data_IF_450332046164
#
_entry.id   IF_450332046164
#
_cell.length_a   1.000
_cell.length_b   1.000
_cell.length_c   1.000
_cell.angle_alpha   90.00
_cell.angle_beta   90.00
_cell.angle_gamma   90.00
#
_symmetry.space_group_name_H-M   'P 1'
#
loop_
_entity.id
_entity.type
_entity.pdbx_description
1 polymer ?
#
# COMPACT_ATOMS: atom_id res chain seq x y z
N UNK A 1 -0.12 4.54 -9.27
CA UNK A 1 0.69 3.80 -9.11
C UNK A 1 1.41 4.15 -7.43
N UNK A 2 2.05 2.82 -7.27
CA UNK A 2 2.80 3.01 -6.03
C UNK A 2 4.23 3.07 -6.40
N UNK A 3 5.19 3.29 -5.00
CA UNK A 3 6.64 3.23 -4.92
C UNK A 3 6.43 2.28 -4.29
N UNK A 4 7.39 1.29 -3.54
CA UNK A 4 7.45 0.17 -3.14
C UNK A 4 9.10 -0.28 -3.09
N UNK A 5 10.18 0.48 -3.28
CA UNK A 5 11.45 0.29 -3.57
C UNK A 5 12.29 0.03 -2.30
N UNK A 6 11.66 0.72 -1.01
CA UNK A 6 11.95 0.30 0.35
C UNK A 6 11.27 -0.93 0.44
N UNK A 7 13.03 -2.09 0.66
CA UNK A 7 12.82 -3.14 1.12
C UNK A 7 13.87 -3.64 2.02
N UNK A 8 13.53 -4.64 2.96
CA UNK A 8 14.91 -5.67 3.66
C UNK A 8 14.32 -7.10 2.96
N UNK A 9 15.30 -7.65 2.54
CA UNK A 9 15.30 -8.95 2.02
C UNK A 9 14.10 -9.32 1.59
N UNK A 10 13.86 -8.15 0.63
CA UNK A 10 12.79 -8.70 -0.76
C UNK A 10 11.89 -8.25 -0.05
N UNK A 11 11.37 -8.21 1.70
CA UNK A 11 10.28 -7.36 2.08
C UNK A 11 10.03 -6.23 1.66
N UNK A 12 8.59 -5.65 1.45
CA UNK A 12 8.43 -4.19 1.51
C UNK A 12 8.13 -3.69 3.21
N UNK A 13 8.56 -2.42 3.17
CA UNK A 13 8.59 -2.03 4.39
C UNK A 13 7.96 -0.57 4.49
N UNK A 14 8.59 0.47 3.50
CA UNK A 14 7.62 1.72 3.52
C UNK A 14 7.79 1.46 2.19
N UNK A 15 6.18 2.24 2.11
CA UNK A 15 5.00 2.27 0.98
C UNK A 15 4.81 3.61 0.44
N UNK A 16 5.15 3.94 -0.59
CA UNK A 16 4.46 5.58 -0.59
C UNK A 16 3.17 5.51 -2.38
N UNK A 17 2.32 6.29 -2.20
CA UNK A 17 1.59 6.73 -3.77
C UNK A 17 1.54 8.13 -3.48
N UNK A 18 1.85 9.13 -4.71
CA UNK A 18 2.08 8.27 -5.90
C UNK A 18 3.68 8.51 -5.99
N UNK A 19 4.47 8.03 -6.51
CA UNK A 19 5.54 7.70 -6.94
C UNK A 19 6.08 9.41 -7.37
N UNK A 20 7.10 9.62 -6.18
CA UNK A 20 7.53 11.33 -6.91
C UNK A 20 8.48 11.61 -7.96
N UNK A 21 8.88 10.73 -8.53
CA UNK A 21 10.21 10.58 -8.96
C UNK A 21 9.95 9.89 -10.82
N UNK A 22 8.22 9.41 -10.67
CA UNK A 22 7.76 9.01 -12.34
C UNK A 22 7.14 10.58 -12.75
N UNK A 23 7.65 11.20 -14.04
CA UNK A 23 6.93 12.09 -14.95
C UNK A 23 5.58 11.29 -15.62
N UNK A 24 4.62 12.36 -15.62
CA UNK A 24 3.30 11.95 -16.19
C UNK A 24 3.17 10.76 -17.27
N UNK A 25 4.21 10.79 -18.10
CA UNK A 25 4.19 10.63 -19.44
C UNK A 25 4.71 8.82 -18.95
N UNK A 26 5.87 8.32 -18.16
CA UNK A 26 5.74 7.45 -17.17
C UNK A 26 5.11 6.81 -16.86
N UNK A 27 4.26 7.39 -15.74
CA UNK A 27 3.33 7.08 -14.57
C UNK A 27 1.97 6.37 -15.91
N UNK A 28 1.98 7.02 -16.79
CA UNK A 28 0.74 6.55 -17.98
C UNK A 28 1.45 5.33 -18.47
N UNK A 29 2.30 4.85 -19.11
CA UNK A 29 2.72 4.18 -19.77
C UNK A 29 2.39 3.27 -18.43
N UNK A 30 3.32 3.22 -17.42
CA UNK A 30 3.01 2.19 -16.37
C UNK A 30 2.09 1.94 -15.97
N UNK A 31 0.79 2.14 -15.77
CA UNK A 31 -0.61 2.31 -15.73
C UNK A 31 -1.41 1.72 -16.82
N UNK A 32 -1.07 2.05 -18.09
CA UNK A 32 -1.54 1.71 -19.12
C UNK A 32 -0.95 0.11 -19.34
N UNK A 33 -0.07 -0.16 -19.63
CA UNK A 33 0.65 -1.50 -19.61
C UNK A 33 0.11 -2.82 -18.75
N UNK A 34 -0.09 -1.99 -17.07
CA UNK A 34 -1.29 -3.07 -16.30
C UNK A 34 -2.28 -3.04 -16.36
N UNK A 35 -2.87 -2.15 -17.46
CA UNK A 35 -4.06 -2.38 -17.80
C UNK A 35 -4.49 -3.22 -18.66
N UNK A 36 -3.33 -2.79 -19.65
CA UNK A 36 -3.29 -4.32 -20.45
C UNK A 36 -2.94 -6.01 -20.38
N UNK A 37 -2.08 -5.72 -19.20
CA UNK A 37 -2.52 -7.00 -18.87
C UNK A 37 -3.48 -7.69 -18.17
N UNK A 38 -3.92 -6.81 -17.31
CA UNK A 38 -5.30 -7.04 -17.00
C UNK A 38 -6.27 -7.52 -17.78
N UNK A 39 -6.14 -6.96 -18.91
CA UNK A 39 -7.55 -7.18 -20.24
C UNK A 39 -7.18 -8.06 -20.98
N UNK A 40 -5.86 -8.66 -21.27
CA UNK A 40 -5.66 -9.94 -21.42
C UNK A 40 -6.22 -11.00 -21.59
N UNK A 41 -5.71 -11.34 -19.92
CA UNK A 41 -6.06 -12.06 -19.24
C UNK A 41 -7.65 -12.47 -18.56
N UNK A 42 -9.05 -11.26 -18.73
CA UNK A 42 -9.69 -10.82 -18.35
C UNK A 42 -10.09 -11.21 -16.77
N UNK A 43 -9.25 -10.45 -16.26
CA UNK A 43 -8.81 -10.42 -15.20
C UNK A 43 -9.95 -9.36 -14.14
N UNK A 44 -10.30 -10.31 -13.15
CA UNK A 44 -11.75 -9.75 -12.75
C UNK A 44 -11.32 -9.70 -10.56
N UNK A 45 -11.50 -8.58 -10.32
CA UNK A 45 -11.51 -8.46 -8.60
C UNK A 45 -10.27 -7.00 -8.94
N UNK A 46 -9.61 -7.19 -7.51
CA UNK A 46 -8.29 -6.00 -7.33
C UNK A 46 -6.90 -6.64 -7.55
N UNK A 47 -5.87 -6.31 -7.94
CA UNK A 47 -4.85 -6.54 -8.27
C UNK A 47 -3.81 -5.51 -8.61
N UNK A 48 -2.60 -5.88 -8.37
CA UNK A 48 -1.57 -5.29 -8.59
C UNK A 48 -0.20 -5.89 -9.15
N UNK A 49 0.02 -4.91 -10.76
CA UNK A 49 1.34 -5.53 -11.35
C UNK A 49 2.15 -4.45 -11.02
N UNK A 50 3.64 -5.58 -10.81
CA UNK A 50 4.60 -5.09 -10.54
C UNK A 50 5.37 -4.95 -11.47
N UNK A 51 6.40 -3.46 -11.42
CA UNK A 51 6.99 -3.66 -12.32
C UNK A 51 8.65 -2.78 -11.88
N UNK A 52 10.03 -3.18 -12.48
CA UNK A 52 11.17 -2.54 -12.14
C UNK A 52 10.95 -1.32 -13.28
N UNK A 53 11.52 -0.09 -12.36
CA UNK A 53 11.62 0.97 -13.23
C UNK A 53 13.57 1.41 -12.86
N UNK A 54 14.00 1.22 -14.11
CA UNK A 54 15.23 2.00 -14.21
C UNK A 54 15.22 3.54 -14.31
N UNK A 55 15.96 4.76 -13.40
CA UNK A 55 15.56 5.42 -13.17
C UNK A 55 16.66 6.55 -14.41
N UNK A 56 17.83 5.54 -14.79
CA UNK A 56 18.72 6.20 -15.63
C UNK A 56 18.44 6.19 -16.94
N UNK A 57 17.80 5.41 -17.25
CA UNK A 57 16.98 4.92 -18.69
C UNK A 57 15.79 5.18 -18.51
N UNK A 58 14.98 5.33 -18.03
CA UNK A 58 13.44 5.46 -17.59
C UNK A 58 12.40 4.58 -18.05
N UNK A 59 13.30 3.40 -18.35
CA UNK A 59 12.88 2.10 -18.75
C UNK A 59 11.79 1.30 -17.58
N UNK A 60 11.27 0.86 -17.40
CA UNK A 60 10.45 0.00 -17.31
C UNK A 60 10.24 -1.50 -17.59
N UNK A 61 10.12 -2.52 -16.72
CA UNK A 61 10.22 -4.21 -16.65
C UNK A 61 9.03 -4.95 -15.84
N UNK A 62 8.13 -5.38 -16.64
CA UNK A 62 7.25 -6.62 -15.93
C UNK A 62 8.55 -7.04 -15.20
N UNK A 63 7.42 -7.23 -13.68
CA UNK A 63 7.82 -8.85 -12.30
C UNK A 63 7.09 -9.87 -12.59
N UNK A 64 5.74 -9.68 -12.23
CA UNK A 64 4.73 -10.14 -11.61
C UNK A 64 3.51 -9.39 -11.82
N UNK A 65 2.63 -10.27 -11.41
CA UNK A 65 0.82 -10.07 -10.96
C UNK A 65 0.62 -10.62 -9.62
N UNK A 66 0.28 -9.66 -8.60
CA UNK A 66 -0.18 -10.30 -7.19
C UNK A 66 -1.95 -10.23 -7.51
N UNK A 67 -2.81 -11.55 -8.07
CA UNK A 67 -4.11 -11.21 -8.35
C UNK A 67 -4.77 -10.86 -6.70
N UNK A 68 -4.43 -10.19 -6.24
CA UNK A 68 -5.82 -10.16 -4.85
C UNK A 68 -5.14 -8.66 -4.50
N UNK A 69 -5.74 -8.18 -3.55
CA UNK A 69 -5.40 -6.98 -2.32
C UNK A 69 -3.93 -7.47 -2.05
N UNK A 70 -3.01 -6.46 -1.47
CA UNK A 70 -1.89 -6.06 -1.02
C UNK A 70 -1.80 -5.33 0.11
N UNK A 71 -1.02 -5.53 1.67
CA UNK A 71 -0.84 -4.74 2.05
C UNK A 71 -0.49 -3.54 2.06
N UNK A 72 0.09 -3.27 1.15
CA UNK A 72 0.46 -1.46 0.93
C UNK A 72 -0.86 -1.45 0.06
N UNK A 73 -1.85 -1.72 0.07
CA UNK A 73 -3.31 -0.65 -0.62
C UNK A 73 -3.82 0.60 -0.24
N UNK A 74 -3.27 0.81 1.51
CA UNK A 74 -3.98 1.46 2.24
C UNK A 74 -3.12 3.06 1.40
N UNK A 75 -2.16 2.88 0.85
CA UNK A 75 -1.66 4.61 0.05
C UNK A 75 -2.61 4.69 -0.91
N UNK A 76 -2.90 3.89 -1.74
CA UNK A 76 -3.54 3.81 -2.67
C UNK A 76 -5.06 4.55 -2.52
N UNK A 77 -5.62 3.88 -1.33
CA UNK A 77 -7.07 4.15 -0.97
C UNK A 77 -6.93 5.95 -0.53
N UNK A 78 -5.94 6.17 0.58
CA UNK A 78 -5.99 8.21 1.22
C UNK A 78 -5.75 8.31 -0.05
N UNK A 79 -4.65 8.26 -1.08
CA UNK A 79 -4.65 9.60 -2.33
C UNK A 79 -5.62 9.17 -3.59
N UNK A 80 -6.38 8.19 -3.89
CA UNK A 80 -7.71 8.37 -4.11
C UNK A 80 -9.17 8.68 -3.57
N UNK A 81 -9.04 8.51 -2.41
CA UNK A 81 -10.27 8.22 -1.91
C UNK A 81 -11.37 6.97 -2.05
N UNK A 82 -10.45 5.79 -2.62
CA UNK A 82 -11.39 4.72 -3.54
C UNK A 82 -11.11 3.49 -2.25
N UNK A 83 -12.08 3.32 -1.34
CA UNK A 83 -12.36 1.83 -0.62
C UNK A 83 -12.22 0.73 -1.79
N UNK A 84 -10.72 0.02 -1.61
CA UNK A 84 -10.14 -0.93 -2.69
C UNK A 84 -10.84 -2.54 -2.39
N UNK A 85 -11.28 -2.35 -1.47
CA UNK A 85 -11.78 -3.45 -0.21
C UNK A 85 -13.58 -3.42 -0.62
N UNK A 86 -14.02 -2.17 -0.76
CA UNK A 86 -15.79 -2.53 -1.05
C UNK A 86 -15.75 -2.50 -2.11
N UNK A 87 -14.73 -1.79 -3.45
CA UNK A 87 -14.78 -2.24 -4.85
C UNK A 87 -14.99 -4.09 -5.01
N UNK A 88 -13.88 -4.67 -4.35
CA UNK A 88 -13.67 -5.50 -4.44
C UNK A 88 -14.88 -6.74 -4.26
N UNK A 89 -15.58 -6.10 -3.04
CA UNK A 89 -17.25 -6.74 -2.88
C UNK A 89 -18.31 -6.29 -3.41
N UNK A 90 -18.17 -5.43 -3.90
CA UNK A 90 -18.90 -4.36 -5.33
C UNK A 90 -18.66 -5.43 -6.60
N UNK A 91 -17.81 -5.67 -7.42
CA UNK A 91 -16.82 -6.72 -8.10
C UNK A 91 -17.80 -7.98 -8.51
N UNK A 92 -17.61 -8.55 -7.26
CA UNK A 92 -17.93 -9.67 -6.44
C UNK A 92 -19.45 -10.05 -6.36
N UNK A 93 -20.16 -9.05 -6.63
CA UNK A 93 -22.12 -8.54 -6.27
C UNK A 93 -22.17 -8.44 -7.85
N UNK A 94 -20.99 -8.61 -8.82
CA UNK A 94 -21.89 -8.34 -9.96
C UNK A 94 -21.49 -7.19 -10.97
N UNK A 95 -21.27 -5.96 -9.70
CA UNK A 95 -21.08 -4.11 -10.01
C UNK A 95 -20.15 -4.22 -11.07
N UNK A 96 -20.27 -3.43 -12.32
CA UNK A 96 -19.04 -3.28 -13.18
C UNK A 96 -18.37 -1.41 -13.10
N UNK A 97 -17.24 -1.39 -13.49
CA UNK A 97 -17.06 -0.08 -13.44
C UNK A 97 -17.38 1.13 -13.90
N UNK A 98 -17.59 2.35 -13.10
CA UNK A 98 -18.78 3.37 -13.77
C UNK A 98 -20.26 3.30 -13.61
N UNK A 99 -20.61 2.17 -13.29
CA UNK A 99 -22.08 1.46 -12.52
C UNK A 99 -22.06 1.54 -10.88
N UNK A 100 -21.40 1.79 -10.14
CA UNK A 100 -21.54 2.11 -8.29
C UNK A 100 -20.15 3.07 -8.18
N UNK A 101 -21.13 4.17 -6.97
CA UNK A 101 -19.86 4.85 -6.46
C UNK A 101 -18.49 4.40 -6.00
N UNK A 102 -18.44 3.22 -5.47
CA UNK A 102 -17.31 2.89 -4.86
C UNK A 102 -16.56 1.90 -6.31
N UNK A 103 -16.71 2.00 -7.50
CA UNK A 103 -16.38 1.79 -8.95
C UNK A 103 -16.41 2.53 -9.86
N UNK A 104 -15.84 4.04 -9.48
CA UNK A 104 -15.73 4.99 -10.38
C UNK A 104 -15.14 4.39 -11.64
N UNK A 105 -15.06 5.66 -12.75
CA UNK A 105 -14.67 5.47 -13.47
C UNK A 105 -12.98 5.73 -13.91
N UNK A 106 -11.75 5.40 -14.57
CA UNK A 106 -10.68 6.11 -14.92
C UNK A 106 -10.40 7.23 -14.32
N UNK A 107 -11.34 8.09 -15.45
CA UNK A 107 -11.48 9.25 -16.26
C UNK A 107 -11.83 10.11 -14.57
N UNK A 108 -12.48 9.68 -13.79
CA UNK A 108 -12.78 10.25 -12.17
C UNK A 108 -12.19 10.03 -11.11
N UNK A 109 -11.14 9.40 -11.03
CA UNK A 109 -10.38 9.13 -10.64
C UNK A 109 -8.97 10.11 -10.46
N UNK A 110 -9.15 11.21 -9.12
CA UNK A 110 -7.86 12.21 -8.93
C UNK A 110 -7.02 11.57 -7.61
N UNK A 111 -5.53 12.19 -8.13
CA UNK A 111 -4.84 11.80 -7.03
C UNK A 111 -5.11 12.98 -6.29
N UNK A 112 -5.19 12.81 -4.82
CA UNK A 112 -5.16 13.83 -4.08
C UNK A 112 -4.07 13.70 -3.01
N UNK A 113 -3.14 14.65 -2.73
CA UNK A 113 -1.86 14.50 -2.16
C UNK A 113 -0.59 13.31 -2.24
N UNK A 114 -0.93 13.40 -0.85
CA UNK A 114 0.88 12.14 -0.63
C UNK A 114 0.41 11.43 0.15
N UNK A 115 0.47 9.64 0.30
CA UNK A 115 0.67 9.16 1.12
C UNK A 115 1.59 8.24 1.40
N UNK A 116 1.98 7.86 2.66
CA UNK A 116 2.97 7.06 2.70
C UNK A 116 2.47 5.90 4.06
N UNK A 117 2.70 4.82 3.87
CA UNK A 117 2.47 3.41 4.92
C UNK A 117 4.10 2.98 5.18
N UNK A 118 4.30 2.98 6.89
CA UNK A 118 5.10 2.00 7.21
C UNK A 118 4.42 0.67 8.13
N UNK A 119 4.63 -0.60 7.86
CA UNK A 119 4.86 -1.87 8.63
C UNK A 119 5.58 -1.81 9.91
N UNK A 120 5.21 -1.99 11.22
CA UNK A 120 5.62 -1.95 12.22
C UNK A 120 5.69 -3.19 12.53
N UNK A 121 6.46 -3.51 12.83
CA UNK A 121 6.62 -5.39 12.86
C UNK A 121 7.45 -6.04 14.31
N UNK A 122 7.19 -7.05 15.05
CA UNK A 122 7.69 -7.77 16.09
C UNK A 122 8.98 -8.02 15.29
N UNK A 123 9.90 -7.51 15.21
CA UNK A 123 11.25 -8.27 15.05
C UNK A 123 12.68 -7.90 15.33
N UNK A 124 13.49 -8.47 15.76
CA UNK A 124 14.55 -8.07 16.39
C UNK A 124 15.81 -7.48 16.12
N UNK A 125 16.26 -6.57 15.74
CA UNK A 125 16.92 -6.37 14.84
C UNK A 125 18.44 -6.30 15.14
N UNK A 126 18.83 -6.30 16.52
CA UNK A 126 20.10 -7.10 16.97
C UNK A 126 20.61 -8.66 16.75
N UNK A 127 19.21 -9.43 16.34
CA UNK A 127 19.27 -10.87 16.24
C UNK A 127 18.76 -11.34 15.02
N UNK A 128 19.85 -10.45 13.82
CA UNK A 128 19.39 -10.43 12.85
C UNK A 128 17.89 -10.07 11.99
N UNK A 129 16.92 -9.52 12.62
CA UNK A 129 15.60 -9.32 12.62
C UNK A 129 14.77 -10.43 12.45
N UNK A 130 15.27 -11.45 13.54
CA UNK A 130 14.38 -12.60 13.69
C UNK A 130 12.85 -12.31 14.54
N UNK A 131 11.87 -12.85 13.88
CA UNK A 131 10.35 -12.59 14.61
C UNK A 131 10.66 -12.58 16.02
N UNK A 132 10.30 -11.66 16.90
CA UNK A 132 10.22 -12.05 18.27
C UNK A 132 8.66 -12.17 18.86
N UNK A 133 8.70 -13.21 19.78
CA UNK A 133 7.45 -13.51 20.33
C UNK A 133 6.84 -13.11 21.78
N UNK A 134 5.50 -13.01 22.08
CA UNK A 134 5.49 -12.83 23.71
C UNK A 134 4.14 -12.01 23.61
N UNK A 135 4.01 -11.52 24.90
CA UNK A 135 2.83 -10.52 25.54
C UNK A 135 3.13 -9.05 25.23
N UNK A 136 2.15 -8.20 23.97
CA UNK A 136 1.99 -6.95 24.14
C UNK A 136 1.95 -6.75 25.71
N UNK A 137 2.35 -5.72 26.10
CA UNK A 137 2.17 -5.11 27.66
C UNK A 137 1.36 -3.75 27.73
N UNK A 138 2.44 -3.25 26.44
CA UNK A 138 1.39 -1.49 26.47
C UNK A 138 1.05 -1.60 24.82
N UNK A 139 0.47 -0.75 24.33
CA UNK A 139 0.18 -0.31 23.15
C UNK A 139 -0.20 0.67 23.10
N UNK A 140 0.78 1.82 22.62
CA UNK A 140 0.14 3.37 22.05
C UNK A 140 0.45 3.71 20.82
N UNK A 141 -0.38 3.86 19.82
CA UNK A 141 -0.40 4.84 18.57
C UNK A 141 -0.78 5.43 18.43
N UNK A 142 -0.45 6.17 17.13
CA UNK A 142 -0.63 7.56 16.76
C UNK A 142 -1.55 7.28 16.98
N UNK A 143 -2.68 8.80 16.78
CA UNK A 143 -3.62 8.73 16.00
C UNK A 143 -4.09 10.51 15.58
N UNK A 144 -4.80 11.13 14.79
CA UNK A 144 -5.24 12.43 14.32
C UNK A 144 -5.62 12.30 13.18
N UNK A 145 -5.76 13.78 12.34
CA UNK A 145 -5.45 13.76 10.92
C UNK A 145 -4.82 13.66 10.19
N UNK A 146 -4.85 12.95 9.36
CA UNK A 146 -4.18 12.38 8.06
C UNK A 146 -3.17 11.08 8.69
N UNK A 147 -3.37 10.52 9.59
CA UNK A 147 -2.57 9.43 10.53
C UNK A 147 -3.59 8.42 10.72
N UNK A 148 -3.60 6.94 9.32
CA UNK A 148 -4.32 6.08 9.69
C UNK A 148 -3.52 4.51 9.86
N UNK A 149 -5.01 3.71 10.80
CA UNK A 149 -3.89 2.30 11.35
C UNK A 149 -4.80 1.32 10.72
N UNK A 150 -3.95 0.69 10.91
CA UNK A 150 -4.65 -0.76 10.05
C UNK A 150 -3.90 -2.19 10.69
N UNK A 151 -4.71 -2.08 12.04
CA UNK A 151 -4.14 -3.05 12.97
C UNK A 151 -4.17 -4.41 12.68
N UNK A 152 -3.33 -5.69 12.59
CA UNK A 152 -3.33 -7.08 12.36
C UNK A 152 -3.50 -7.34 14.20
N UNK A 153 -2.51 -7.89 15.20
CA UNK A 153 -3.11 -8.45 16.95
C UNK A 153 -2.08 -6.95 17.69
N UNK A 154 -2.45 -5.80 17.40
CA UNK A 154 -2.06 -5.14 18.16
C UNK A 154 -2.70 -4.43 19.00
N UNK A 155 -3.01 -4.87 20.54
CA UNK A 155 -3.52 -4.50 21.19
C UNK A 155 -2.58 -4.90 22.90
N UNK A 156 -3.04 -3.84 23.38
CA UNK A 156 -2.45 -4.73 24.88
C UNK A 156 -3.27 -6.24 25.46
N UNK A 157 -2.32 -6.77 25.88
CA UNK A 157 -3.10 -8.00 26.71
C UNK A 157 -2.43 -9.49 25.13
N UNK A 158 -2.73 -8.67 23.82
CA UNK A 158 -2.13 -9.60 22.71
C UNK A 158 -1.14 -10.55 22.96
N UNK A 159 -1.28 -11.92 22.64
CA UNK A 159 0.02 -12.60 22.32
C UNK A 159 0.85 -13.36 20.83
N UNK A 160 1.69 -12.15 20.22
CA UNK A 160 2.75 -12.40 19.42
C UNK A 160 3.17 -13.83 19.26
N UNK A 161 2.60 -14.77 18.18
CA UNK A 161 3.12 -16.08 18.28
C UNK A 161 4.39 -16.27 17.37
N UNK A 162 5.39 -17.00 17.70
CA UNK A 162 6.19 -16.56 16.10
C UNK A 162 5.84 -18.10 15.01
N UNK A 163 4.73 -18.21 14.85
CA UNK A 163 3.84 -19.28 13.80
C UNK A 163 3.65 -18.71 12.70
N UNK A 164 3.15 -17.07 12.66
CA UNK A 164 2.37 -16.12 11.91
C UNK A 164 3.29 -14.96 11.54
N UNK A 165 3.11 -13.96 10.72
CA UNK A 165 3.83 -12.80 10.39
C UNK A 165 3.54 -11.79 11.51
N UNK A 166 4.84 -11.30 12.05
CA UNK A 166 5.64 -10.51 12.93
C UNK A 166 4.60 -8.80 12.58
N UNK A 167 3.54 -9.04 12.08
CA UNK A 167 3.35 -7.83 11.44
C UNK A 167 2.20 -7.17 12.58
N UNK A 168 2.34 -5.85 13.38
CA UNK A 168 1.66 -5.76 14.33
C UNK A 168 0.73 -4.51 13.87
N UNK A 169 0.78 -3.57 12.90
CA UNK A 169 0.47 -2.93 12.63
C UNK A 169 1.39 -2.13 11.18
N UNK A 170 0.24 -1.41 10.22
CA UNK A 170 0.74 -0.38 9.28
C UNK A 170 -0.07 1.14 9.64
N UNK A 171 0.83 1.75 9.69
CA UNK A 171 0.79 3.08 10.13
C UNK A 171 0.90 3.83 8.90
N UNK A 172 -0.59 4.08 8.05
CA UNK A 172 -0.86 5.46 6.99
C UNK A 172 -0.82 6.46 7.14
N UNK A 173 -0.01 7.28 7.25
CA UNK A 173 -0.04 8.89 6.98
C UNK A 173 -0.19 9.50 5.26
N UNK A 174 -1.41 10.51 5.27
CA UNK A 174 -1.56 11.25 4.32
C UNK A 174 -1.34 12.88 4.76
N UNK A 175 -0.94 13.20 3.36
CA UNK A 175 -0.85 15.25 3.69
C UNK A 175 -1.16 15.76 2.50
N UNK A 176 -1.11 16.85 1.99
CA UNK A 176 -1.33 17.47 0.75
C UNK A 176 -0.08 17.52 -0.23
N UNK A 177 1.40 17.60 0.48
CA UNK A 177 2.59 17.54 0.45
C UNK A 177 3.81 16.76 0.50
N UNK A 178 4.13 16.18 -0.01
CA UNK A 178 5.27 15.72 0.38
C UNK A 178 6.16 15.35 1.53
N UNK A 179 6.22 16.41 1.87
CA UNK A 179 6.90 16.91 2.91
C UNK A 179 6.41 16.82 4.43
N UNK A 180 5.22 17.17 4.31
CA UNK A 180 4.15 17.28 5.39
C UNK A 180 3.72 16.06 5.73
N UNK A 181 3.61 14.71 4.58
CA UNK A 181 3.33 13.41 5.08
C UNK A 181 4.47 12.79 5.22
N UNK A 182 6.46 13.22 5.36
CA UNK A 182 7.07 12.38 5.92
C UNK A 182 7.19 12.84 7.13
N UNK A 183 7.31 14.24 7.46
CA UNK A 183 6.88 14.69 9.29
C UNK A 183 5.91 14.10 9.63
N UNK A 184 4.85 13.65 9.02
CA UNK A 184 3.47 13.44 9.73
C UNK A 184 4.00 12.00 10.30
N UNK A 185 4.59 11.11 9.10
CA UNK A 185 5.11 9.70 9.25
C UNK A 185 5.99 9.66 10.41
N UNK A 186 6.94 10.53 10.59
CA UNK A 186 8.15 10.47 11.27
C UNK A 186 7.49 10.69 13.10
N UNK A 187 6.60 11.80 12.99
CA UNK A 187 5.76 11.85 14.14
C UNK A 187 5.01 10.88 14.89
N UNK A 188 4.44 9.87 14.37
CA UNK A 188 3.37 8.70 14.16
C UNK A 188 4.19 7.60 14.36
N UNK A 189 5.57 7.42 14.14
CA UNK A 189 6.60 6.03 14.40
C UNK A 189 7.20 5.81 15.72
#
# INVERSE_FOLDING_TARGET
ERDCSLQRRHQKIIERAPAHFLDDKIRKNICDAAIKIAKEVNYFGAGTVEFLFDKKTSEFYFIEVNPRIQVEHTVTEEVTGIDIVKAQIKIAEGEKIGNHPALPKQEEIHLNGHAIQCRVTTEDPLNNFMPDYGKIMTYRSAAGFGVRLDAANASAGSIITPYYDSLLVKVTTWAKNQEDCIKRMDRSL
#
